data_IF_149359816184
#
_entry.id   IF_149359816184
#
_cell.length_a   1.000
_cell.length_b   1.000
_cell.length_c   1.000
_cell.angle_alpha   90.00
_cell.angle_beta   90.00
_cell.angle_gamma   90.00
#
_symmetry.space_group_name_H-M   'P 1'
#
loop_
_entity.id
_entity.type
_entity.pdbx_description
1 polymer ?
#
# COMPACT_ATOMS: atom_id res chain seq x y z
N UNK A 1 22.74 0.77 63.16
CA UNK A 1 22.47 1.69 62.72
C UNK A 1 22.16 2.04 61.11
N UNK A 2 21.03 1.92 61.07
CA UNK A 2 20.29 1.88 59.44
C UNK A 2 20.68 3.31 58.69
N UNK A 3 20.73 2.83 57.35
CA UNK A 3 19.98 3.69 55.97
C UNK A 3 21.17 3.58 55.12
N UNK A 4 20.81 2.63 53.61
CA UNK A 4 19.95 3.40 52.60
C UNK A 4 20.42 2.43 51.27
N UNK A 5 18.94 1.79 51.12
CA UNK A 5 18.80 1.07 49.70
C UNK A 5 18.87 2.20 48.68
N UNK A 6 19.74 2.42 47.60
CA UNK A 6 19.11 2.45 46.19
C UNK A 6 19.38 1.93 45.13
N UNK A 7 18.62 2.04 44.18
CA UNK A 7 18.23 0.43 43.20
C UNK A 7 18.73 1.55 41.66
N UNK A 8 18.31 0.70 40.79
CA UNK A 8 18.30 1.47 39.23
C UNK A 8 19.68 1.25 38.91
N UNK A 9 19.86 1.09 37.36
CA UNK A 9 19.32 0.54 36.51
C UNK A 9 20.14 -0.47 35.52
N UNK A 10 18.95 -1.27 34.84
CA UNK A 10 19.46 -2.23 34.56
C UNK A 10 20.16 -1.69 32.50
N UNK A 11 20.95 -2.12 32.11
CA UNK A 11 21.22 -1.53 30.92
C UNK A 11 20.27 -2.37 29.68
N UNK A 12 19.50 -1.09 29.30
CA UNK A 12 18.44 -1.32 28.09
C UNK A 12 19.17 -2.11 26.50
N UNK A 13 19.38 -2.58 26.47
CA UNK A 13 19.51 -3.71 24.62
C UNK A 13 17.98 -2.71 23.73
N UNK A 14 18.58 -1.47 23.83
CA UNK A 14 17.87 -1.01 22.34
C UNK A 14 19.03 -1.00 21.35
N UNK A 15 19.57 -1.41 20.73
CA UNK A 15 20.24 -1.52 19.57
C UNK A 15 20.18 -2.68 18.91
N UNK A 16 18.72 -2.19 18.38
CA UNK A 16 18.13 -3.60 17.22
C UNK A 16 17.09 -2.76 16.44
N UNK A 17 17.84 -2.46 15.17
CA UNK A 17 17.42 -2.16 13.36
C UNK A 17 16.35 -0.92 13.54
N UNK A 18 16.96 0.74 13.75
CA UNK A 18 16.62 1.57 13.38
C UNK A 18 17.70 1.69 11.56
N UNK A 19 17.10 1.41 10.59
CA UNK A 19 18.17 1.35 9.59
C UNK A 19 17.40 1.66 8.11
N UNK A 20 16.33 0.87 7.79
CA UNK A 20 16.06 0.83 6.40
C UNK A 20 14.70 1.54 6.11
N UNK A 21 14.27 2.73 7.16
CA UNK A 21 13.18 3.36 6.60
C UNK A 21 13.00 4.54 7.05
N UNK A 22 13.88 5.83 7.09
CA UNK A 22 13.84 7.29 6.94
C UNK A 22 13.15 7.61 5.55
N UNK A 23 11.64 7.21 6.12
CA UNK A 23 10.56 8.02 4.72
C UNK A 23 10.97 9.25 4.02
N UNK A 24 10.89 8.79 3.19
CA UNK A 24 11.52 10.15 1.93
C UNK A 24 11.01 11.24 2.15
N UNK A 25 9.56 11.04 2.84
CA UNK A 25 8.18 12.53 3.37
C UNK A 25 8.31 12.19 4.97
N UNK A 26 9.71 11.97 6.08
CA UNK A 26 9.59 12.42 7.27
C UNK A 26 8.40 11.20 8.20
N UNK A 27 8.53 10.11 7.40
CA UNK A 27 7.11 9.75 8.38
C UNK A 27 5.66 9.42 7.57
N UNK A 28 5.37 10.55 6.71
CA UNK A 28 4.40 10.95 6.08
C UNK A 28 3.71 8.98 5.31
N UNK A 29 2.70 8.89 5.39
CA UNK A 29 1.83 8.32 4.78
C UNK A 29 2.10 8.47 3.12
N UNK A 30 2.69 7.76 2.74
CA UNK A 30 2.98 7.25 1.14
C UNK A 30 1.85 6.78 0.43
N UNK A 31 1.04 5.91 0.92
CA UNK A 31 -0.17 5.02 0.36
C UNK A 31 -1.40 5.28 1.09
N UNK A 32 -2.41 4.97 0.21
CA UNK A 32 -4.19 5.24 1.19
C UNK A 32 -4.61 4.51 0.56
N UNK A 33 -6.06 4.04 0.84
CA UNK A 33 -7.07 2.97 0.19
C UNK A 33 -8.24 3.64 1.01
N UNK A 34 -9.07 3.58 -0.37
CA UNK A 34 -10.51 4.27 0.07
C UNK A 34 -11.51 3.18 -0.11
N UNK A 35 -12.43 2.85 1.05
CA UNK A 35 -13.50 2.24 0.87
C UNK A 35 -14.74 2.59 0.33
N UNK A 36 -15.14 2.31 -0.54
CA UNK A 36 -16.64 3.15 -0.82
C UNK A 36 -17.94 2.42 -0.83
N UNK A 37 -19.17 2.09 -0.87
CA UNK A 37 -20.04 1.09 -1.01
C UNK A 37 -20.22 0.80 -2.49
N UNK A 38 -20.43 -0.52 -2.60
CA UNK A 38 -21.17 -0.92 -4.54
C UNK A 38 -21.25 -1.91 -4.50
N UNK A 39 -22.09 -2.72 -5.33
CA UNK A 39 -23.43 -3.51 -5.87
C UNK A 39 -22.56 -5.03 -5.33
N UNK A 40 -21.18 -4.97 -5.57
CA UNK A 40 -21.01 -6.42 -5.12
C UNK A 40 -19.98 -6.42 -3.65
N UNK A 41 -20.47 -6.05 -2.42
CA UNK A 41 -20.12 -5.74 -1.22
C UNK A 41 -19.31 -4.93 -1.10
N UNK A 42 -19.25 -3.82 -1.30
CA UNK A 42 -18.20 -2.80 -1.73
C UNK A 42 -16.58 -3.09 -2.30
N UNK A 43 -16.23 -2.02 -2.29
CA UNK A 43 -15.21 -1.37 -3.87
C UNK A 43 -14.16 -0.76 -2.79
N UNK A 44 -12.98 -1.10 -3.25
CA UNK A 44 -11.81 -0.84 -2.39
C UNK A 44 -10.35 -0.25 -3.60
N UNK A 45 -10.41 0.84 -3.17
CA UNK A 45 -9.17 1.30 -4.40
C UNK A 45 -7.82 1.74 -3.42
N UNK A 46 -6.49 1.42 -3.98
CA UNK A 46 -5.48 1.66 -4.00
C UNK A 46 -4.75 3.26 -4.51
N UNK A 47 -4.13 3.70 -3.67
CA UNK A 47 -3.79 5.28 -4.21
C UNK A 47 -2.51 5.01 -3.94
N UNK A 48 -1.50 5.46 -4.44
CA UNK A 48 -0.04 6.39 -4.04
C UNK A 48 0.16 7.49 -3.86
N UNK A 49 0.39 8.08 -2.90
CA UNK A 49 0.26 9.70 -2.36
C UNK A 49 1.83 10.49 -2.59
N UNK A 50 1.78 11.64 -3.64
CA UNK A 50 2.92 12.03 -4.18
C UNK A 50 2.61 13.74 -4.22
N UNK A 51 4.09 14.43 -4.22
CA UNK A 51 3.90 15.85 -4.26
C UNK A 51 3.18 15.54 -6.26
N UNK A 52 2.82 17.08 -6.69
CA UNK A 52 2.23 17.25 -7.80
C UNK A 52 3.18 17.02 -8.79
N UNK A 53 4.09 17.52 -8.34
CA UNK A 53 5.32 17.82 -9.13
C UNK A 53 5.81 16.36 -9.52
N UNK A 54 5.69 15.43 -8.77
CA UNK A 54 6.21 14.64 -9.15
C UNK A 54 5.17 13.34 -9.67
N UNK A 55 4.29 13.54 -9.54
CA UNK A 55 3.13 12.73 -10.83
C UNK A 55 2.85 13.20 -11.83
N UNK A 56 2.66 14.57 -12.25
CA UNK A 56 2.94 15.24 -13.37
C UNK A 56 4.29 14.48 -13.90
N UNK A 57 5.63 14.92 -13.62
CA UNK A 57 6.57 14.15 -14.33
C UNK A 57 6.12 12.28 -14.36
N UNK A 58 6.07 11.45 -13.60
CA UNK A 58 5.89 10.05 -13.78
C UNK A 58 4.72 10.28 -14.75
N UNK A 59 3.42 10.92 -14.91
CA UNK A 59 2.27 10.83 -16.33
C UNK A 59 3.16 11.26 -17.40
N UNK A 60 3.99 12.20 -17.38
CA UNK A 60 4.85 12.71 -18.95
C UNK A 60 5.29 11.31 -19.56
N UNK A 61 5.58 10.61 -18.49
CA UNK A 61 6.90 9.14 -18.82
C UNK A 61 6.12 8.30 -19.21
N UNK A 62 4.89 7.88 -18.72
CA UNK A 62 4.35 7.09 -18.98
C UNK A 62 3.15 7.08 -20.49
N UNK A 63 2.95 8.75 -20.68
CA UNK A 63 2.16 9.32 -21.90
C UNK A 63 3.55 8.81 -22.90
N UNK A 64 4.38 9.14 -22.99
CA UNK A 64 5.31 9.29 -24.20
C UNK A 64 5.30 7.13 -24.59
N UNK A 65 4.63 6.42 -23.39
CA UNK A 65 4.72 5.01 -23.75
C UNK A 65 3.40 4.63 -24.23
N UNK A 66 2.03 5.85 -24.01
CA UNK A 66 1.26 4.97 -24.65
C UNK A 66 0.42 4.61 -23.40
N UNK A 67 0.74 4.92 -22.40
CA UNK A 67 0.54 4.49 -21.30
C UNK A 67 -0.17 5.87 -20.30
N UNK A 68 -2.00 5.81 -19.35
CA UNK A 68 -1.86 6.78 -18.72
C UNK A 68 -2.01 6.57 -17.45
N UNK A 69 -2.05 7.71 -16.44
CA UNK A 69 -1.77 7.68 -15.20
C UNK A 69 -3.42 8.32 -14.66
N UNK A 70 -4.18 7.72 -13.93
CA UNK A 70 -5.34 8.75 -12.86
C UNK A 70 -4.67 9.18 -11.99
N UNK A 71 -4.41 10.36 -12.16
CA UNK A 71 -4.25 11.58 -10.89
C UNK A 71 -5.03 12.44 -10.51
N UNK A 72 -5.46 11.78 -9.10
CA UNK A 72 -6.73 13.39 -8.71
C UNK A 72 -6.48 13.56 -7.80
N UNK A 73 -7.00 14.78 -7.10
CA UNK A 73 -6.25 15.47 -6.00
C UNK A 73 -6.67 15.01 -4.64
N UNK A 74 -5.81 15.32 -3.54
CA UNK A 74 -5.66 14.71 -2.27
C UNK A 74 -7.38 14.89 -1.95
N UNK A 75 -7.54 16.42 -1.89
CA UNK A 75 -8.61 16.90 -1.40
C UNK A 75 -9.93 15.90 -2.15
N UNK A 76 -10.17 15.80 -3.44
CA UNK A 76 -11.17 15.41 -3.98
C UNK A 76 -11.15 13.47 -4.17
N UNK A 77 -10.36 12.94 -3.58
CA UNK A 77 -10.23 12.18 -3.33
C UNK A 77 -10.78 11.73 -1.58
N UNK A 78 -10.24 12.25 -0.90
CA UNK A 78 -10.40 12.31 0.69
C UNK A 78 -11.15 13.61 1.14
N UNK A 79 -11.99 14.00 0.58
CA UNK A 79 -12.39 15.56 1.14
C UNK A 79 -13.53 15.03 2.60
N UNK A 80 -13.89 13.62 2.67
CA UNK A 80 -14.52 13.81 3.63
C UNK A 80 -14.01 12.68 4.95
N UNK A 81 -12.38 12.35 4.45
CA UNK A 81 -11.85 11.80 5.66
C UNK A 81 -11.49 13.06 6.93
N UNK A 82 -12.51 12.28 7.49
CA UNK A 82 -12.69 12.45 9.23
C UNK A 82 -11.18 11.69 9.60
N UNK A 83 -10.10 11.24 9.45
CA UNK A 83 -9.20 10.54 9.51
C UNK A 83 -8.21 11.29 10.46
N UNK A 84 -8.29 11.66 11.47
CA UNK A 84 -7.12 12.52 12.52
C UNK A 84 -5.54 12.02 11.84
N UNK A 85 -5.23 10.73 11.02
CA UNK A 85 -4.08 11.10 10.92
C UNK A 85 -4.10 11.99 9.39
N UNK A 86 -5.13 11.99 9.09
CA UNK A 86 -4.65 12.82 7.50
C UNK A 86 -4.77 14.47 8.30
N UNK A 87 -5.12 14.40 9.20
CA UNK A 87 -5.21 16.25 9.84
C UNK A 87 -3.75 16.45 10.50
N UNK A 88 -2.69 15.73 10.63
CA UNK A 88 -1.26 15.82 11.00
C UNK A 88 -0.07 16.54 10.00
N UNK A 89 -0.94 15.85 8.51
CA UNK A 89 0.42 16.56 7.69
C UNK A 89 -0.49 17.70 6.88
N UNK A 90 0.26 18.38 6.05
CA UNK A 90 -0.12 19.38 5.04
C UNK A 90 0.06 18.87 3.85
N UNK A 91 -1.36 18.85 3.33
CA UNK A 91 -1.44 17.58 1.98
C UNK A 91 -1.60 18.36 0.40
N UNK A 92 -1.55 20.01 0.95
CA UNK A 92 -1.44 21.09 -0.27
C UNK A 92 -0.48 20.88 -0.96
N UNK A 93 -0.54 21.18 -2.39
CA UNK A 93 0.21 20.36 -3.30
C UNK A 93 0.68 18.94 -3.85
N UNK A 94 -0.38 18.06 -2.94
CA UNK A 94 -0.40 16.47 -3.04
C UNK A 94 -1.42 15.95 -3.53
N UNK A 95 -0.99 14.89 -4.30
CA UNK A 95 -2.23 13.94 -5.19
C UNK A 95 -2.32 12.90 -4.96
N UNK A 96 -3.43 12.17 -5.28
CA UNK A 96 -3.53 10.83 -5.07
C UNK A 96 -3.45 10.23 -6.63
N UNK A 97 -2.22 9.61 -7.01
CA UNK A 97 -2.37 8.30 -7.62
C UNK A 97 -2.79 7.33 -7.93
N UNK A 98 -3.73 6.65 -8.37
CA UNK A 98 -4.95 5.79 -8.71
C UNK A 98 -4.11 4.15 -9.25
N UNK A 99 -3.68 3.75 -8.19
CA UNK A 99 -3.09 1.85 -8.46
C UNK A 99 -4.03 1.29 -9.11
N UNK A 100 -5.00 0.99 -8.50
CA UNK A 100 -5.68 -0.05 -9.12
C UNK A 100 -7.19 0.28 -8.31
N UNK A 101 -8.48 -0.43 -8.69
CA UNK A 101 -9.24 -0.36 -7.57
C UNK A 101 -10.19 -2.06 -7.89
N UNK A 102 -10.62 -2.82 -6.94
CA UNK A 102 -11.20 -3.73 -6.80
C UNK A 102 -11.94 -3.93 -6.05
N UNK A 103 -13.12 -5.30 -6.57
CA UNK A 103 -14.57 -5.12 -5.95
C UNK A 103 -14.34 -6.83 -5.71
N UNK A 104 -15.91 -7.39 -5.52
CA UNK A 104 -16.24 -8.75 -5.24
C UNK A 104 -15.11 -9.58 -4.95
N UNK A 105 -15.17 -10.84 -6.14
CA UNK A 105 -14.50 -11.84 -5.76
C UNK A 105 -12.83 -11.23 -5.70
N UNK A 106 -12.49 -10.36 -6.34
CA UNK A 106 -10.99 -10.00 -6.39
C UNK A 106 -10.76 -9.36 -4.78
N UNK A 107 -11.49 -8.85 -4.27
CA UNK A 107 -11.12 -7.95 -3.46
C UNK A 107 -11.39 -9.37 -1.97
N UNK A 108 -12.11 -9.97 -2.23
CA UNK A 108 -12.16 -11.23 -1.55
C UNK A 108 -11.04 -12.24 -0.79
N UNK A 109 -10.37 -12.15 -2.71
CA UNK A 109 -9.10 -13.02 -2.40
C UNK A 109 -7.92 -12.53 -1.67
N UNK A 110 -7.70 -11.14 -2.06
CA UNK A 110 -6.89 -10.10 -1.57
C UNK A 110 -7.10 -10.13 -0.02
N UNK A 111 -8.10 -10.04 0.53
CA UNK A 111 -8.39 -9.38 2.16
C UNK A 111 -7.73 -10.17 3.47
N UNK A 112 -7.18 -11.58 3.04
CA UNK A 112 -5.96 -12.15 3.98
C UNK A 112 -5.04 -11.26 3.98
N UNK A 113 -4.31 -11.44 2.82
CA UNK A 113 -3.14 -10.51 2.90
C UNK A 113 -3.37 -9.12 3.20
N UNK A 114 -4.33 -8.09 3.00
CA UNK A 114 -4.65 -6.94 2.98
C UNK A 114 -4.77 -6.93 4.77
N UNK A 115 -5.17 -7.92 5.36
CA UNK A 115 -5.22 -7.79 7.23
C UNK A 115 -4.05 -8.08 7.74
N UNK A 116 -3.21 -8.84 6.94
CA UNK A 116 -1.55 -9.58 7.79
C UNK A 116 -1.25 -8.24 7.30
N UNK A 117 -1.04 -7.59 6.37
CA UNK A 117 -0.44 -6.26 5.77
C UNK A 117 -0.63 -4.87 6.83
N UNK A 118 -1.93 -4.78 6.70
CA UNK A 118 -2.71 -3.46 7.50
C UNK A 118 -2.35 -3.95 8.98
N UNK A 119 -2.59 -5.30 9.37
CA UNK A 119 -2.39 -5.25 10.77
C UNK A 119 -0.34 -5.34 10.94
N UNK A 120 -0.14 -5.82 10.47
CA UNK A 120 1.81 -5.48 10.42
C UNK A 120 1.71 -4.53 10.36
N UNK A 121 1.40 -3.30 10.40
CA UNK A 121 1.70 -1.90 9.80
C UNK A 121 1.08 -0.84 10.89
N UNK A 122 0.69 -1.55 12.18
CA UNK A 122 -0.05 -1.47 13.18
C UNK A 122 -1.29 -0.78 12.95
N UNK A 123 -1.97 -1.03 12.21
CA UNK A 123 -2.88 -0.17 11.62
C UNK A 123 -4.41 -0.95 11.62
N UNK A 124 -5.50 -0.10 11.56
CA UNK A 124 -6.67 -1.00 11.77
C UNK A 124 -7.47 -1.30 9.82
N UNK A 125 -7.28 -2.69 9.81
CA UNK A 125 -7.48 -3.16 8.53
C UNK A 125 -9.25 -2.77 8.07
N UNK A 126 -9.69 -3.34 9.65
CA UNK A 126 -11.62 -2.99 9.45
C UNK A 126 -11.87 -1.52 8.70
N UNK A 127 -11.26 -0.93 8.67
CA UNK A 127 -11.80 0.34 8.23
C UNK A 127 -11.82 0.22 6.57
N UNK A 128 -11.34 -1.00 5.85
CA UNK A 128 -11.38 -0.85 4.30
C UNK A 128 -11.96 -2.54 4.19
N UNK A 129 -12.08 -3.00 5.23
CA UNK A 129 -12.50 -4.71 5.06
C UNK A 129 -14.12 -4.78 6.05
N UNK A 130 -14.37 -3.49 6.54
CA UNK A 130 -15.92 -3.59 7.06
C UNK A 130 -17.10 -3.50 5.67
N UNK A 131 -17.90 -3.51 6.09
CA UNK A 131 -19.06 -2.90 5.41
C UNK A 131 -19.37 -1.39 5.46
N UNK A 132 -19.41 -0.22 4.88
CA UNK A 132 -19.59 0.75 4.73
C UNK A 132 -18.69 1.52 3.80
N UNK A 133 -18.22 2.93 3.84
CA UNK A 133 -17.08 3.57 3.71
C UNK A 133 -15.97 4.32 4.80
N UNK A 134 -15.07 4.13 3.86
CA UNK A 134 -13.86 4.38 5.30
C UNK A 134 -12.41 4.58 4.03
N UNK A 135 -11.37 5.62 4.86
CA UNK A 135 -10.16 5.56 4.44
C UNK A 135 -9.27 5.50 5.05
N UNK A 136 -7.73 4.62 4.77
CA UNK A 136 -7.13 4.58 5.39
C UNK A 136 -6.12 4.98 5.10
N UNK A 137 -5.04 5.57 5.90
CA UNK A 137 -3.41 5.76 5.48
C UNK A 137 -2.19 4.72 6.12
N UNK A 138 -1.49 4.91 5.04
CA UNK A 138 -0.75 3.40 4.97
C UNK A 138 1.10 4.13 4.90
N UNK A 139 1.67 3.09 5.37
CA UNK A 139 3.23 3.43 5.40
C UNK A 139 4.00 2.61 3.93
N UNK A 140 4.87 3.07 3.57
CA UNK A 140 5.59 2.88 2.18
C UNK A 140 5.58 1.22 2.10
N UNK A 141 6.15 0.52 3.13
CA UNK A 141 6.49 -0.58 3.10
C UNK A 141 5.10 -1.57 2.96
N UNK A 142 4.29 -1.36 3.51
CA UNK A 142 2.90 -1.85 3.47
C UNK A 142 2.37 -1.76 1.72
N UNK A 143 2.33 0.02 2.03
CA UNK A 143 1.42 0.29 0.59
C UNK A 143 2.16 -0.17 -0.73
N UNK A 144 3.28 -0.40 -0.76
CA UNK A 144 4.22 -1.39 -2.14
C UNK A 144 3.53 -2.71 -1.68
N UNK A 145 3.86 -3.51 -0.56
CA UNK A 145 3.49 -4.92 -0.40
C UNK A 145 1.81 -5.02 -1.53
N UNK A 146 0.94 -4.47 -0.94
CA UNK A 146 -0.24 -4.14 -1.54
C UNK A 146 -0.76 -3.80 -2.79
N UNK A 147 0.37 -2.78 -3.64
CA UNK A 147 0.72 -2.36 -4.82
C UNK A 147 0.45 -3.25 -5.51
N UNK A 148 1.81 -4.71 -5.66
CA UNK A 148 1.97 -5.45 -6.07
C UNK A 148 0.69 -6.71 -5.94
N UNK A 149 -0.02 -7.35 -4.95
CA UNK A 149 -1.13 -7.37 -5.11
C UNK A 149 -2.54 -7.08 -5.80
N UNK A 150 -2.41 -5.48 -5.76
CA UNK A 150 -3.74 -4.84 -6.56
C UNK A 150 -3.57 -5.21 -7.82
N UNK A 151 -2.41 -4.49 -8.85
CA UNK A 151 -2.13 -4.71 -9.94
C UNK A 151 -1.84 -6.08 -10.56
N UNK A 152 -0.89 -7.01 -10.00
CA UNK A 152 -1.25 -8.32 -10.00
C UNK A 152 -2.74 -9.05 -10.02
N UNK A 153 -3.68 -8.88 -9.21
CA UNK A 153 -4.90 -9.96 -9.36
C UNK A 153 -5.77 -9.07 -10.14
N UNK A 154 -5.96 -7.69 -10.70
CA UNK A 154 -6.77 -6.95 -10.86
C UNK A 154 -7.30 -7.39 -12.43
N UNK A 155 -6.58 -7.42 -13.61
CA UNK A 155 -6.35 -8.74 -14.60
C UNK A 155 -6.86 -10.11 -14.47
N UNK A 156 -6.45 -10.84 -12.91
CA UNK A 156 -7.09 -12.09 -12.76
C UNK A 156 -8.61 -12.45 -13.15
N UNK A 157 -9.12 -13.98 -13.41
CA UNK A 157 -10.23 -14.10 -13.15
C UNK A 157 -10.46 -15.07 -12.37
N UNK A 158 -9.94 -16.25 -12.39
CA UNK A 158 -9.36 -17.29 -11.97
C UNK A 158 -8.89 -17.45 -9.87
N UNK A 159 -9.96 -17.68 -9.04
CA UNK A 159 -9.93 -16.95 -8.03
C UNK A 159 -8.60 -18.32 -7.28
N UNK A 160 -8.61 -19.31 -7.64
CA UNK A 160 -7.26 -19.78 -7.00
C UNK A 160 -6.15 -19.70 -7.39
N UNK A 161 -5.82 -18.50 -8.80
CA UNK A 161 -4.60 -17.78 -9.64
C UNK A 161 -4.64 -16.32 -8.37
N UNK A 162 -5.15 -15.77 -8.03
CA UNK A 162 -5.48 -14.76 -7.23
C UNK A 162 -4.98 -15.25 -6.10
N UNK A 163 -5.64 -15.88 -5.02
CA UNK A 163 -4.99 -17.02 -3.83
C UNK A 163 -3.56 -16.89 -3.79
N UNK A 164 -3.07 -17.77 -5.07
CA UNK A 164 -1.80 -17.76 -5.08
C UNK A 164 -1.03 -16.52 -5.59
N UNK A 165 -1.70 -15.80 -5.91
CA UNK A 165 0.01 -14.42 -6.30
C UNK A 165 -0.68 -14.21 -4.93
N UNK A 166 -1.68 -13.94 -4.08
CA UNK A 166 -1.44 -13.38 -2.65
C UNK A 166 -0.68 -13.81 -2.06
N UNK A 167 -0.53 -15.49 -2.06
CA UNK A 167 0.28 -15.89 -1.11
C UNK A 167 1.47 -15.79 -1.55
N UNK A 168 1.90 -15.96 -2.56
CA UNK A 168 3.26 -15.75 -3.47
C UNK A 168 3.52 -14.33 -2.90
N UNK A 169 2.96 -12.83 -2.47
CA UNK A 169 3.39 -11.98 -2.19
C UNK A 169 3.56 -11.69 -0.31
N UNK A 170 2.59 -12.49 -0.12
CA UNK A 170 2.61 -13.04 1.41
C UNK A 170 4.17 -12.80 2.10
N UNK A 171 5.08 -13.89 0.99
CA UNK A 171 6.35 -14.30 1.49
C UNK A 171 7.25 -13.97 0.89
N UNK A 172 6.94 -12.48 0.17
CA UNK A 172 8.14 -11.81 -0.29
C UNK A 172 8.93 -11.00 0.92
N UNK A 173 10.15 -10.98 0.89
CA UNK A 173 10.82 -9.48 1.98
C UNK A 173 10.36 -8.65 1.31
N UNK A 174 11.00 -7.58 2.35
CA UNK A 174 10.55 -6.21 1.77
C UNK A 174 11.42 -5.46 0.28
N UNK A 175 12.26 -6.24 0.50
CA UNK A 175 13.43 -5.50 -0.39
C UNK A 175 12.96 -6.33 -2.00
N UNK A 176 12.80 -7.56 -1.77
CA UNK A 176 11.62 -8.35 -3.00
C UNK A 176 10.72 -7.82 -3.63
N UNK A 177 9.40 -6.56 -2.69
CA UNK A 177 8.35 -6.23 -2.92
C UNK A 177 9.02 -5.16 -3.61
N UNK A 178 9.79 -3.96 -2.96
CA UNK A 178 10.42 -2.63 -3.96
C UNK A 178 11.13 -3.56 -4.83
N UNK A 179 11.69 -4.31 -4.97
CA UNK A 179 12.33 -4.46 -6.79
C UNK A 179 11.18 -4.78 -8.00
N UNK A 180 10.01 -5.69 -7.33
CA UNK A 180 9.14 -6.07 -7.92
C UNK A 180 8.02 -4.65 -8.04
N UNK A 181 7.88 -3.96 -7.49
CA UNK A 181 7.59 -3.05 -7.06
C UNK A 181 7.79 -1.66 -8.58
N UNK A 182 8.69 -1.64 -8.16
CA UNK A 182 9.82 -0.51 -9.52
C UNK A 182 9.83 -1.01 -10.63
N UNK A 183 9.59 -2.54 -10.62
CA UNK A 183 9.79 -3.45 -12.06
C UNK A 183 8.43 -3.15 -12.56
N UNK A 184 6.94 -3.33 -12.07
CA UNK A 184 6.04 -3.41 -12.20
C UNK A 184 5.52 -1.69 -13.25
N UNK A 185 6.04 -1.03 -12.17
CA UNK A 185 6.13 0.65 -12.63
C UNK A 185 6.82 1.25 -13.61
N UNK A 186 8.03 0.28 -13.76
CA UNK A 186 8.87 1.03 -14.72
C UNK A 186 8.69 1.17 -16.49
N UNK A 187 8.32 2.06 -17.10
CA UNK A 187 8.03 2.57 -18.61
C UNK A 187 8.37 1.28 -19.41
N UNK A 188 10.22 1.35 -19.17
CA UNK A 188 11.26 0.46 -19.72
C UNK A 188 10.51 -1.04 -19.33
N UNK A 189 9.77 -1.63 -18.55
CA UNK A 189 9.69 -2.81 -18.29
C UNK A 189 7.91 -3.20 -17.98
N UNK A 190 7.18 -2.68 -19.56
CA UNK A 190 5.89 -3.32 -19.53
C UNK A 190 5.40 -4.63 -19.41
N UNK A 191 6.48 -5.42 -19.35
CA UNK A 191 5.68 -6.94 -18.54
C UNK A 191 6.01 -7.32 -17.48
N UNK A 192 6.57 -6.26 -16.63
CA UNK A 192 6.64 -6.36 -14.86
C UNK A 192 5.66 -6.87 -14.33
N UNK A 193 4.38 -6.74 -14.54
CA UNK A 193 3.16 -7.32 -14.00
C UNK A 193 3.12 -8.72 -14.14
N UNK A 194 2.96 -8.53 -16.14
CA UNK A 194 2.50 -10.00 -16.22
C UNK A 194 3.76 -11.52 -15.82
N UNK A 195 5.05 -10.38 -15.83
CA UNK A 195 5.84 -11.72 -14.89
C UNK A 195 6.14 -11.75 -13.73
N UNK A 196 5.91 -11.12 -12.76
CA UNK A 196 5.32 -11.38 -11.49
C UNK A 196 4.13 -12.37 -11.10
N UNK A 197 3.62 -12.21 -12.40
CA UNK A 197 1.93 -13.14 -12.32
C UNK A 197 2.36 -14.69 -12.43
N UNK A 198 3.33 -14.93 -13.53
CA UNK A 198 3.62 -16.17 -13.75
C UNK A 198 4.35 -16.62 -13.06
N UNK A 199 5.71 -15.62 -12.39
CA UNK A 199 6.14 -15.89 -11.36
C UNK A 199 5.11 -16.90 -10.07
N UNK A 200 4.19 -16.35 -9.79
CA UNK A 200 3.85 -16.20 -8.38
C UNK A 200 2.39 -17.53 -8.95
N UNK A 201 1.82 -17.62 -10.08
CA UNK A 201 1.07 -18.23 -10.02
C UNK A 201 1.17 -19.64 -11.05
N UNK A 202 2.00 -19.63 -12.01
CA UNK A 202 2.28 -20.80 -12.85
C UNK A 202 3.04 -21.80 -12.22
N UNK A 203 3.15 -21.99 -11.19
CA UNK A 203 4.30 -22.89 -10.55
C UNK A 203 2.99 -24.24 -9.47
N UNK A 204 2.01 -24.07 -10.18
CA UNK A 204 0.86 -25.15 -9.12
C UNK A 204 0.41 -25.71 -10.58
#
# INVERSE_FOLDING_TARGET
MTTGLDATRSGTATERASSFGSSVYGGRPTFAMTRREGSNGGEVTLYELLPEEQAATRRDRLERRGRSLVVESFEEVFDDSSVKEAAHWDWEEWTAVKIARLDGGRFRALSPLLKETVDDAERDATTVTSSGVGDLFLPETAGVRLALAFRGIKPLRRVDRMRALCRGIARMGNEECYYWHAKCRAPSSPNGEKALRTLLTDHL
#
